data_IF_163289137196
#
_entry.id   IF_163289137196
#
_cell.length_a   1.000
_cell.length_b   1.000
_cell.length_c   1.000
_cell.angle_alpha   90.00
_cell.angle_beta   90.00
_cell.angle_gamma   90.00
#
_symmetry.space_group_name_H-M   'P 1'
#
loop_
_entity.id
_entity.type
_entity.pdbx_description
1 polymer ?
#
# COMPACT_ATOMS: atom_id res chain seq x y z
N UNK A 1 2.56 -16.85 15.36
CA UNK A 1 1.54 -16.47 16.25
C UNK A 1 0.78 -16.78 17.29
N UNK A 2 0.93 -15.34 18.11
CA UNK A 2 0.35 -16.05 19.68
C UNK A 2 -1.08 -16.15 19.56
N UNK A 3 -1.47 -16.92 20.34
CA UNK A 3 -2.74 -17.32 20.67
C UNK A 3 -3.90 -16.35 20.79
N UNK A 4 -4.79 -15.96 19.92
CA UNK A 4 -5.72 -15.09 19.89
C UNK A 4 -5.65 -14.11 19.26
N UNK A 5 -4.65 -14.44 17.90
CA UNK A 5 -4.39 -13.64 16.87
C UNK A 5 -5.70 -13.64 15.85
N UNK A 6 -6.10 -14.80 15.51
CA UNK A 6 -7.12 -14.93 14.93
C UNK A 6 -8.52 -14.36 15.05
N UNK A 7 -8.66 -13.74 16.24
CA UNK A 7 -10.00 -13.17 16.97
C UNK A 7 -9.76 -11.69 17.56
N UNK A 8 -8.52 -11.31 17.10
CA UNK A 8 -8.24 -9.96 17.21
C UNK A 8 -7.68 -8.91 15.82
N UNK A 9 -8.51 -7.62 15.58
CA UNK A 9 -7.44 -7.12 14.63
C UNK A 9 -6.34 -6.71 14.80
N UNK A 10 -5.51 -7.40 13.31
CA UNK A 10 -4.14 -7.17 13.05
C UNK A 10 -3.68 -5.78 12.44
N UNK A 11 -2.77 -5.33 12.49
CA UNK A 11 -1.55 -4.68 11.66
C UNK A 11 -0.66 -5.46 11.58
N UNK A 12 0.08 -5.40 10.21
CA UNK A 12 0.76 -5.98 9.71
C UNK A 12 1.56 -5.28 8.88
N UNK A 13 3.08 -5.71 9.40
CA UNK A 13 4.20 -4.53 8.78
C UNK A 13 4.95 -5.34 8.02
N UNK A 14 5.51 -5.46 6.92
CA UNK A 14 6.55 -5.50 5.75
C UNK A 14 7.65 -5.27 6.34
N UNK A 15 8.67 -5.77 6.62
CA UNK A 15 10.01 -5.69 7.36
C UNK A 15 11.32 -5.92 6.29
N UNK A 16 11.45 -5.25 4.86
CA UNK A 16 12.07 -5.75 4.18
C UNK A 16 13.39 -6.10 4.48
N UNK A 17 14.21 -5.61 4.82
CA UNK A 17 15.51 -5.62 5.12
C UNK A 17 15.96 -6.79 6.13
N UNK A 18 14.77 -7.88 6.93
CA UNK A 18 15.33 -8.69 7.66
C UNK A 18 14.07 -9.63 7.17
N UNK A 19 13.05 -9.92 5.80
CA UNK A 19 12.71 -10.69 5.11
C UNK A 19 11.28 -11.29 5.79
N UNK A 20 10.67 -10.60 6.84
CA UNK A 20 9.80 -10.80 7.56
C UNK A 20 9.18 -9.75 7.51
N UNK A 21 7.65 -10.52 7.89
CA UNK A 21 6.18 -9.60 7.90
C UNK A 21 5.68 -9.38 9.52
N UNK A 22 6.26 -8.20 10.47
CA UNK A 22 5.80 -8.28 12.00
C UNK A 22 4.17 -8.47 11.84
N UNK A 23 3.22 -8.88 12.55
CA UNK A 23 1.78 -8.64 13.20
C UNK A 23 2.09 -8.18 14.66
N UNK A 24 1.20 -6.96 14.54
CA UNK A 24 0.82 -6.49 15.73
C UNK A 24 -0.92 -6.23 15.91
N UNK A 25 -1.08 -6.67 17.52
CA UNK A 25 -2.24 -6.55 17.59
C UNK A 25 -3.39 -4.92 17.68
N UNK A 26 -4.13 -4.36 16.41
CA UNK A 26 -4.75 -3.87 16.31
C UNK A 26 -5.63 -2.90 17.36
N UNK A 27 -6.19 -1.87 17.63
CA UNK A 27 -5.50 -1.21 17.79
C UNK A 27 -3.89 -0.96 19.23
N UNK A 28 -3.59 -1.49 19.52
CA UNK A 28 -2.77 -1.94 20.81
C UNK A 28 -1.51 -1.54 20.27
N UNK A 29 -0.95 -1.69 19.31
CA UNK A 29 0.08 -2.16 18.61
C UNK A 29 1.17 -3.07 19.78
N UNK A 30 1.01 -4.59 19.76
CA UNK A 30 1.31 -5.55 20.51
C UNK A 30 2.03 -6.53 19.62
N UNK A 31 3.04 -6.77 19.82
CA UNK A 31 3.73 -7.87 18.74
C UNK A 31 3.21 -9.11 18.95
N UNK A 32 2.22 -10.21 18.00
CA UNK A 32 2.03 -11.20 18.53
C UNK A 32 2.16 -11.96 17.41
N UNK A 33 3.50 -11.92 16.60
CA UNK A 33 3.84 -12.76 16.07
C UNK A 33 4.68 -12.20 14.10
N UNK A 34 5.32 -12.94 13.75
CA UNK A 34 6.13 -12.86 12.59
C UNK A 34 5.85 -14.03 11.70
N UNK A 35 5.91 -13.67 10.19
CA UNK A 35 5.94 -14.29 9.09
C UNK A 35 7.03 -14.52 8.72
N UNK A 36 7.75 -15.15 7.75
CA UNK A 36 9.42 -15.30 7.57
C UNK A 36 9.21 -16.22 6.30
N UNK A 37 10.75 -15.94 5.57
CA UNK A 37 10.34 -16.85 4.08
C UNK A 37 10.23 -16.25 3.25
N UNK A 38 10.16 -14.60 3.13
CA UNK A 38 10.21 -13.65 1.85
C UNK A 38 11.48 -13.50 1.38
N UNK A 39 11.32 -12.70 0.03
CA UNK A 39 12.49 -12.19 -0.27
C UNK A 39 12.18 -10.57 -0.91
N UNK A 40 12.62 -9.55 0.35
CA UNK A 40 12.19 -8.29 0.27
C UNK A 40 10.41 -8.31 0.20
N UNK A 41 9.79 -8.61 1.02
CA UNK A 41 8.51 -8.34 1.45
C UNK A 41 7.99 -6.80 1.40
N UNK A 42 7.27 -6.41 0.28
CA UNK A 42 7.03 -4.33 0.00
C UNK A 42 5.43 -4.63 0.64
N UNK A 43 4.99 -4.65 -0.40
CA UNK A 43 3.41 -4.68 -0.33
C UNK A 43 2.48 -5.38 0.38
N UNK A 44 1.05 -4.82 1.16
CA UNK A 44 0.76 -5.94 1.76
C UNK A 44 -0.70 -5.09 1.86
N UNK A 45 -1.72 -5.77 1.47
CA UNK A 45 -3.26 -5.96 0.82
C UNK A 45 -4.16 -7.32 2.30
N UNK A 46 -5.07 -6.46 2.33
CA UNK A 46 -6.07 -7.10 3.09
C UNK A 46 -7.56 -7.30 2.17
N UNK A 47 -8.12 -8.86 2.28
CA UNK A 47 -9.50 -9.23 1.73
C UNK A 47 -10.38 -8.75 2.77
N UNK A 48 -11.88 -9.01 2.42
CA UNK A 48 -12.78 -8.81 3.78
C UNK A 48 -13.03 -9.66 4.52
N UNK A 49 -12.44 -10.53 4.25
CA UNK A 49 -11.85 -12.01 5.68
C UNK A 49 -10.67 -11.70 6.46
N UNK A 50 -10.31 -10.64 6.36
CA UNK A 50 -8.73 -10.23 6.95
C UNK A 50 -7.83 -11.18 6.81
N UNK A 51 -7.79 -12.07 5.39
CA UNK A 51 -6.83 -12.72 4.94
C UNK A 51 -5.85 -11.68 3.82
N UNK A 52 -4.87 -11.75 4.05
CA UNK A 52 -3.85 -10.99 3.63
C UNK A 52 -2.84 -12.04 2.58
N UNK A 53 -2.63 -10.62 1.65
CA UNK A 53 -2.01 -10.98 0.38
C UNK A 53 0.03 -10.03 0.53
N UNK A 54 0.75 -10.56 0.08
CA UNK A 54 2.27 -10.02 0.82
C UNK A 54 3.18 -10.37 -0.25
N UNK A 55 3.52 -9.34 -1.16
CA UNK A 55 3.98 -8.70 -1.82
C UNK A 55 5.68 -9.53 -2.34
N UNK A 56 6.39 -10.32 -2.83
CA UNK A 56 7.98 -10.41 -2.88
C UNK A 56 8.37 -9.49 -3.40
N UNK A 57 9.46 -8.28 -3.49
CA UNK A 57 9.75 -7.55 -4.61
C UNK A 57 11.33 -7.79 -4.86
N UNK A 58 11.68 -8.97 -4.45
CA UNK A 58 12.75 -9.32 -4.92
C UNK A 58 12.40 -10.68 -5.19
N UNK A 59 11.36 -11.24 -5.72
CA UNK A 59 10.86 -12.41 -6.01
C UNK A 59 9.66 -11.94 -6.69
N UNK A 60 9.20 -13.03 -7.91
CA UNK A 60 8.23 -12.89 -8.43
C UNK A 60 6.86 -13.19 -7.87
N UNK A 61 6.89 -13.61 -6.41
CA UNK A 61 5.50 -14.55 -5.74
C UNK A 61 4.98 -13.32 -5.00
N UNK A 62 3.41 -13.25 -5.18
CA UNK A 62 2.36 -12.98 -4.12
C UNK A 62 1.91 -13.89 -3.14
N UNK A 63 1.99 -14.11 -1.91
CA UNK A 63 1.82 -15.33 -1.46
C UNK A 63 0.14 -14.72 -0.09
N UNK A 64 -0.55 -15.62 -0.12
CA UNK A 64 -1.49 -15.60 0.64
C UNK A 64 -1.24 -16.25 2.06
N UNK A 65 -1.87 -15.59 3.11
CA UNK A 65 -2.09 -15.75 4.51
C UNK A 65 -3.27 -15.72 5.09
N UNK A 66 -4.04 -16.22 5.69
CA UNK A 66 -5.55 -16.59 6.67
C UNK A 66 -4.95 -15.27 7.51
N UNK A 67 -6.16 -14.81 7.93
CA UNK A 67 -6.25 -13.50 8.92
C UNK A 67 -5.44 -14.54 10.43
N UNK A 68 -4.27 -13.93 10.82
CA UNK A 68 -3.88 -14.29 12.21
C UNK A 68 -2.81 -16.06 12.28
N UNK A 69 -3.11 -16.38 10.77
CA UNK A 69 -2.30 -17.79 10.78
C UNK A 69 -0.83 -17.88 10.10
N UNK A 70 0.05 -18.68 10.33
CA UNK A 70 1.27 -18.65 9.53
C UNK A 70 1.34 -19.40 8.50
N UNK A 71 0.22 -20.12 8.43
CA UNK A 71 0.70 -21.43 6.88
C UNK A 71 0.42 -20.23 5.60
N UNK A 72 1.17 -20.27 4.98
CA UNK A 72 0.98 -19.89 3.17
C UNK A 72 -0.01 -20.88 2.67
N UNK A 73 -1.31 -19.92 2.37
CA UNK A 73 -2.75 -21.12 1.88
C UNK A 73 -2.65 -20.89 0.16
N UNK A 74 -1.53 -19.82 -0.59
CA UNK A 74 -1.88 -19.49 -1.97
C UNK A 74 -0.31 -18.80 -2.06
N UNK A 75 0.53 -19.07 -2.99
CA UNK A 75 1.01 -18.66 -4.25
C UNK A 75 0.53 -18.05 -5.42
N UNK A 76 0.66 -16.96 -5.76
CA UNK A 76 0.77 -16.72 -7.11
C UNK A 76 2.03 -15.96 -7.50
N UNK A 77 2.16 -16.47 -8.89
CA UNK A 77 3.91 -16.16 -10.06
C UNK A 77 3.25 -14.78 -10.45
N UNK A 78 3.81 -13.53 -10.20
CA UNK A 78 3.86 -12.34 -11.16
C UNK A 78 4.53 -12.20 -11.95
N UNK A 79 4.37 -11.61 -13.33
CA UNK A 79 4.90 -11.82 -14.68
C UNK A 79 6.28 -11.10 -14.84
N UNK A 80 6.40 -9.84 -13.66
CA UNK A 80 7.31 -9.28 -13.62
C UNK A 80 8.44 -10.10 -12.84
N UNK A 81 9.42 -9.02 -12.31
CA UNK A 81 10.28 -9.96 -11.18
C UNK A 81 10.65 -8.60 -10.52
N UNK A 82 9.85 -7.77 -10.61
CA UNK A 82 9.76 -6.75 -9.29
C UNK A 82 7.96 -6.07 -8.56
N UNK A 83 7.49 -7.43 -8.00
CA UNK A 83 6.13 -7.05 -7.76
C UNK A 83 6.08 -5.60 -6.55
N UNK A 84 5.13 -4.46 -6.38
CA UNK A 84 5.74 -3.65 -5.76
C UNK A 84 4.54 -3.77 -4.82
N UNK A 85 2.95 -3.75 -5.00
CA UNK A 85 1.93 -3.21 -4.45
C UNK A 85 0.78 -4.25 -4.47
N UNK A 86 -0.57 -4.42 -3.71
CA UNK A 86 -1.40 -5.03 -4.36
C UNK A 86 -2.81 -4.76 -3.57
N UNK A 87 -3.72 -4.70 -4.01
CA UNK A 87 -5.36 -4.07 -3.51
C UNK A 87 -6.14 -5.31 -3.88
N UNK A 88 -6.82 -5.70 -3.21
CA UNK A 88 -8.47 -6.63 -3.32
C UNK A 88 -9.45 -5.68 -3.85
N UNK A 89 -10.13 -6.49 -4.92
CA UNK A 89 -11.94 -5.49 -4.79
C UNK A 89 -12.75 -6.41 -3.93
N UNK A 90 -13.16 -4.85 -3.24
CA UNK A 90 -13.70 -5.69 -2.37
C UNK A 90 -15.24 -6.34 -2.41
N UNK A 91 -15.73 -6.15 -3.69
CA UNK A 91 -17.17 -6.71 -4.42
C UNK A 91 -16.56 -8.47 -5.11
N UNK A 92 -15.37 -8.24 -5.94
CA UNK A 92 -14.76 -9.82 -6.73
C UNK A 92 -13.88 -10.38 -5.60
N UNK A 93 -13.04 -10.16 -4.87
CA UNK A 93 -12.22 -10.27 -4.63
C UNK A 93 -11.22 -10.88 -5.79
N UNK A 94 -10.91 -9.99 -6.55
CA UNK A 94 -10.18 -9.85 -7.60
C UNK A 94 -9.08 -9.37 -7.30
N UNK A 95 -7.40 -9.65 -7.22
CA UNK A 95 -6.41 -9.02 -6.80
C UNK A 95 -5.59 -8.34 -8.10
N UNK A 96 -5.44 -7.30 -8.05
CA UNK A 96 -4.56 -6.85 -8.74
C UNK A 96 -3.44 -6.15 -7.78
N UNK A 97 -2.23 -6.79 -8.94
CA UNK A 97 -0.53 -6.17 -8.05
C UNK A 97 0.35 -5.43 -9.26
N UNK A 98 0.88 -4.13 -9.05
CA UNK A 98 1.60 -3.48 -9.63
C UNK A 98 3.00 -4.20 -9.82
N UNK A 99 3.56 -4.11 -10.86
CA UNK A 99 4.73 -4.29 -11.26
C UNK A 99 5.89 -2.84 -11.37
N UNK A 100 6.88 -2.76 -10.63
CA UNK A 100 8.19 -1.38 -11.04
C UNK A 100 8.65 -1.79 -11.83
N UNK A 101 8.85 -3.02 -12.81
CA UNK A 101 9.86 -2.22 -13.81
C UNK A 101 8.80 -2.38 -15.42
N UNK A 102 7.34 -2.63 -15.00
CA UNK A 102 6.41 -3.25 -15.79
C UNK A 102 5.94 -1.68 -15.89
N UNK A 103 5.09 -1.53 -17.05
CA UNK A 103 4.04 -0.31 -16.92
C UNK A 103 2.86 -0.63 -17.22
N UNK A 104 2.72 -1.69 -16.44
CA UNK A 104 0.81 -2.98 -16.22
C UNK A 104 0.85 -3.02 -14.92
N UNK A 105 -0.54 -3.74 -14.71
CA UNK A 105 -0.77 -4.32 -13.61
C UNK A 105 -1.40 -5.08 -13.88
N UNK A 106 -1.21 -6.72 -13.37
CA UNK A 106 -1.37 -7.62 -13.29
C UNK A 106 -2.93 -7.65 -12.17
N UNK A 107 -4.39 -8.46 -13.09
CA UNK A 107 -5.13 -8.63 -12.71
C UNK A 107 -5.75 -10.01 -12.28
N UNK A 108 -5.52 -10.87 -11.30
CA UNK A 108 -5.87 -12.13 -10.95
C UNK A 108 -7.51 -12.07 -10.44
N UNK A 109 -8.11 -13.07 -11.13
CA UNK A 109 -9.57 -13.03 -10.87
C UNK A 109 -10.03 -13.72 -9.65
N UNK A 110 -10.74 -13.49 -8.79
CA UNK A 110 -10.59 -14.20 -7.43
C UNK A 110 -9.35 -14.22 -6.91
N UNK A 111 -8.16 -13.68 -6.94
CA UNK A 111 -7.17 -13.79 -6.85
C UNK A 111 -6.48 -15.49 -6.59
N UNK A 112 -6.58 -15.80 -8.28
CA UNK A 112 -6.58 -17.60 -8.92
C UNK A 112 -6.03 -17.33 -10.11
N UNK A 113 -5.14 -18.15 -10.10
CA UNK A 113 -4.83 -18.88 -11.61
C UNK A 113 -3.64 -17.07 -12.38
N UNK A 114 -3.61 -17.43 -13.89
CA UNK A 114 -2.86 -16.49 -14.17
C UNK A 114 -3.44 -14.70 -14.44
N UNK A 115 -2.99 -13.96 -14.10
CA UNK A 115 -3.53 -12.11 -14.67
C UNK A 115 -3.27 -12.14 -15.77
N UNK A 116 -4.40 -11.27 -15.81
CA UNK A 116 -4.66 -10.37 -16.51
C UNK A 116 -4.07 -9.18 -16.63
N UNK A 117 -3.63 -9.28 -17.69
CA UNK A 117 -2.37 -7.67 -18.10
C UNK A 117 -3.15 -6.20 -18.42
N UNK A 118 -3.15 -5.10 -17.73
CA UNK A 118 -3.73 -4.16 -18.08
C UNK A 118 -2.29 -2.85 -18.35
N UNK A 119 -1.93 -2.49 -19.39
CA UNK A 119 -1.48 -1.55 -19.49
C UNK A 119 -1.57 0.19 -19.05
N UNK A 120 -0.90 0.62 -18.46
CA UNK A 120 -0.68 1.82 -18.02
C UNK A 120 -0.28 3.52 -18.96
N UNK A 121 -1.26 3.67 -19.82
CA UNK A 121 -1.04 4.99 -20.40
C UNK A 121 -0.37 5.80 -20.15
N UNK A 122 1.25 5.99 -20.77
CA UNK A 122 2.04 6.90 -20.66
C UNK A 122 2.81 6.95 -19.07
N UNK A 123 3.07 5.91 -18.91
CA UNK A 123 3.81 4.91 -17.74
C UNK A 123 5.02 4.16 -18.18
N UNK A 124 5.95 4.35 -17.58
CA UNK A 124 7.40 3.64 -17.63
C UNK A 124 7.12 2.84 -16.56
N UNK A 125 6.73 3.24 -15.41
CA UNK A 125 6.87 2.28 -13.93
C UNK A 125 5.57 2.83 -13.22
N UNK A 126 5.22 1.24 -12.82
CA UNK A 126 4.01 1.37 -12.37
C UNK A 126 4.43 1.06 -10.88
N UNK A 127 3.58 2.05 -10.24
CA UNK A 127 4.00 2.05 -8.19
C UNK A 127 2.91 1.40 -7.75
N UNK A 128 2.02 2.35 -7.01
CA UNK A 128 0.98 1.66 -6.10
C UNK A 128 -0.58 1.42 -6.81
N UNK A 129 -1.50 0.38 -5.90
CA UNK A 129 -2.67 0.69 -6.57
C UNK A 129 -3.52 0.30 -5.77
N UNK A 130 -5.05 1.29 -6.17
CA UNK A 130 -6.15 0.77 -4.56
C UNK A 130 -7.65 0.70 -5.39
N UNK A 131 -7.98 -0.22 -5.01
CA UNK A 131 -9.72 -0.39 -5.64
C UNK A 131 -10.58 0.34 -4.92
N UNK A 132 -11.70 1.59 -5.32
CA UNK A 132 -12.57 1.37 -4.69
C UNK A 132 -13.94 0.78 -4.10
N UNK A 133 -14.59 1.34 -3.29
CA UNK A 133 -15.82 0.03 -2.87
C UNK A 133 -16.47 -0.34 -4.07
N UNK A 134 -16.64 0.37 -5.39
CA UNK A 134 -17.40 0.21 -6.57
C UNK A 134 -16.52 -0.55 -7.60
N UNK A 135 -15.26 -1.11 -6.97
CA UNK A 135 -14.73 -1.90 -7.78
C UNK A 135 -14.01 -1.21 -8.90
N UNK A 136 -13.93 -0.15 -8.99
CA UNK A 136 -12.94 0.60 -9.66
C UNK A 136 -11.40 0.90 -9.32
N UNK A 137 -10.43 0.16 -10.10
CA UNK A 137 -8.74 0.39 -9.52
C UNK A 137 -8.41 1.65 -10.33
N UNK A 138 -7.11 1.85 -9.20
CA UNK A 138 -6.92 3.24 -9.31
C UNK A 138 -5.34 3.02 -9.37
N UNK A 139 -4.38 3.48 -10.18
CA UNK A 139 -3.27 3.39 -10.15
C UNK A 139 -2.40 4.44 -10.15
N UNK A 140 -1.08 4.80 -9.42
CA UNK A 140 0.14 5.70 -9.82
C UNK A 140 0.92 5.00 -10.76
N UNK A 141 1.92 5.64 -11.01
CA UNK A 141 3.55 5.40 -12.03
C UNK A 141 3.88 6.74 -12.15
N UNK A 142 5.03 6.62 -12.85
CA UNK A 142 5.87 7.53 -13.63
C UNK A 142 6.49 7.40 -14.81
N UNK A 143 6.42 8.51 -15.45
CA UNK A 143 7.18 8.57 -16.98
C UNK A 143 8.62 8.51 -17.38
N UNK A 144 9.37 9.05 -16.18
CA UNK A 144 10.76 8.53 -16.41
C UNK A 144 11.13 10.16 -16.56
N UNK A 145 9.98 11.18 -17.10
CA UNK A 145 10.77 12.42 -17.22
C UNK A 145 10.32 13.61 -16.14
N UNK A 146 11.14 14.75 -15.95
CA UNK A 146 10.64 15.18 -15.32
C UNK A 146 9.14 15.91 -14.84
N UNK A 147 8.84 15.81 -13.67
CA UNK A 147 7.22 15.73 -13.35
C UNK A 147 6.30 14.27 -13.49
N UNK A 148 7.15 13.71 -13.82
CA UNK A 148 6.55 12.25 -14.75
C UNK A 148 5.49 11.36 -13.79
N UNK A 149 4.73 12.14 -12.60
CA UNK A 149 3.37 11.44 -12.38
C UNK A 149 2.61 11.21 -12.82
N UNK A 150 1.92 9.87 -12.76
CA UNK A 150 0.86 9.00 -13.99
C UNK A 150 0.06 8.77 -12.30
N UNK A 151 -1.54 9.14 -12.89
CA UNK A 151 -2.62 8.97 -12.14
C UNK A 151 -3.61 8.25 -13.09
N UNK A 152 -4.11 6.86 -12.87
CA UNK A 152 -5.02 6.38 -13.92
C UNK A 152 -5.95 5.47 -13.22
N UNK A 153 -7.22 5.25 -13.83
CA UNK A 153 -8.34 4.67 -13.20
C UNK A 153 -8.54 3.42 -14.26
N UNK A 154 -9.22 2.43 -13.89
CA UNK A 154 -9.10 1.12 -14.71
C UNK A 154 -11.44 0.78 -14.12
N UNK A 155 -11.63 1.92 -14.74
CA UNK A 155 -13.24 1.34 -14.34
C UNK A 155 -14.00 -0.08 -14.59
N UNK A 156 -14.69 -0.17 -13.43
CA UNK A 156 -15.03 -1.55 -13.52
C UNK A 156 -15.63 -1.59 -14.61
N UNK A 157 -15.34 -3.42 -15.08
CA UNK A 157 -15.74 -3.78 -16.02
C UNK A 157 -14.91 -3.48 -17.38
N UNK A 158 -14.24 -2.24 -17.28
CA UNK A 158 -13.77 -1.39 -18.59
C UNK A 158 -12.16 -2.46 -19.14
N UNK A 159 -11.60 -2.22 -20.18
CA UNK A 159 -10.52 -2.85 -20.69
C UNK A 159 -9.29 -2.22 -20.90
N UNK A 160 -8.90 -0.77 -20.49
CA UNK A 160 -7.76 -0.18 -20.31
C UNK A 160 -8.40 0.83 -19.46
N UNK A 161 -7.36 1.53 -18.80
CA UNK A 161 -6.94 2.64 -17.75
C UNK A 161 -7.27 3.88 -18.76
N UNK A 162 -7.94 4.61 -18.07
CA UNK A 162 -7.85 6.00 -18.32
C UNK A 162 -7.00 7.23 -17.31
N UNK A 163 -6.03 7.92 -17.80
CA UNK A 163 -5.46 8.37 -16.98
C UNK A 163 -5.88 9.61 -16.50
N UNK A 164 -6.08 10.25 -15.05
CA UNK A 164 -7.04 11.11 -14.31
C UNK A 164 -5.77 12.42 -14.27
N UNK A 165 -6.08 13.59 -14.85
CA UNK A 165 -5.30 14.51 -14.59
C UNK A 165 -5.53 15.18 -12.95
N UNK A 166 -4.69 15.13 -12.05
CA UNK A 166 -4.88 15.74 -10.80
C UNK A 166 -5.06 17.48 -11.01
N UNK A 167 -6.14 17.88 -10.36
CA UNK A 167 -5.78 19.60 -9.98
C UNK A 167 -6.39 20.02 -8.43
N UNK A 168 -5.37 21.06 -8.50
CA UNK A 168 -5.31 21.77 -6.86
C UNK A 168 -3.77 21.56 -6.37
N UNK A 169 -3.23 20.40 -6.54
CA UNK A 169 -1.56 20.23 -6.02
C UNK A 169 -0.82 19.60 -7.09
N UNK A 170 0.38 19.27 -6.92
CA UNK A 170 1.63 18.35 -7.97
C UNK A 170 1.88 17.44 -6.47
N UNK A 171 1.98 16.21 -7.13
CA UNK A 171 2.36 15.18 -6.38
C UNK A 171 3.78 14.71 -6.85
N UNK A 172 4.70 15.08 -6.21
CA UNK A 172 5.86 14.91 -6.62
C UNK A 172 7.22 13.64 -6.72
N UNK A 173 6.47 12.76 -5.93
CA UNK A 173 6.54 11.32 -6.11
C UNK A 173 5.40 10.00 -5.71
N UNK A 174 5.28 9.07 -6.71
CA UNK A 174 4.65 8.06 -6.24
C UNK A 174 4.56 7.71 -4.55
N UNK A 175 3.20 7.63 -3.94
CA UNK A 175 2.86 7.01 -2.87
C UNK A 175 1.70 5.96 -2.71
N UNK A 176 1.48 5.33 -2.01
CA UNK A 176 0.14 4.52 -1.76
C UNK A 176 -1.22 5.32 -2.42
N UNK A 177 -1.90 4.59 -3.06
CA UNK A 177 -3.23 4.66 -3.22
C UNK A 177 -4.17 3.80 -2.84
N UNK A 178 -5.38 4.58 -2.05
CA UNK A 178 -5.85 3.34 -0.98
C UNK A 178 -7.65 4.21 -1.29
N UNK A 179 -8.71 3.61 -1.00
CA UNK A 179 -9.61 4.12 -0.48
C UNK A 179 -10.26 3.89 0.51
N UNK A 180 -10.47 5.77 1.12
CA UNK A 180 -10.29 5.78 2.60
C UNK A 180 -11.76 5.78 3.54
N UNK A 181 -12.92 4.96 2.52
CA UNK A 181 -14.46 4.87 2.11
C UNK A 181 -14.94 5.95 1.76
N UNK A 182 -14.64 7.23 1.17
CA UNK A 182 -14.94 8.28 0.37
C UNK A 182 -14.47 8.67 -0.69
N UNK A 183 -12.99 8.75 -0.72
CA UNK A 183 -12.24 9.98 -1.43
C UNK A 183 -11.18 8.87 -1.21
N UNK A 184 -10.14 8.34 -2.78
CA UNK A 184 -8.97 7.67 -3.45
C UNK A 184 -7.89 8.90 -2.67
N UNK A 185 -7.29 8.01 -1.55
CA UNK A 185 -6.08 8.58 -1.22
C UNK A 185 -5.12 8.24 -1.77
N UNK A 186 -4.19 9.26 -2.09
CA UNK A 186 -2.90 9.02 -3.03
C UNK A 186 -1.80 9.64 -2.29
N UNK A 187 -0.60 9.11 -2.14
CA UNK A 187 0.55 9.29 -1.73
C UNK A 187 1.32 10.22 -2.29
N UNK A 188 2.22 11.35 -1.91
CA UNK A 188 3.28 11.55 -2.25
C UNK A 188 4.35 11.52 -1.05
N UNK A 189 5.56 10.44 -1.93
CA UNK A 189 6.43 10.14 -0.70
C UNK A 189 7.41 11.52 -0.44
N UNK A 190 7.79 12.52 -1.25
CA UNK A 190 8.52 13.41 -1.17
C UNK A 190 7.89 14.88 -1.38
N UNK A 191 6.81 14.58 -0.87
CA UNK A 191 5.52 16.08 -0.60
C UNK A 191 6.57 17.69 -0.47
N UNK A 192 7.55 17.48 0.71
CA UNK A 192 8.98 18.66 0.72
C UNK A 192 9.65 18.02 1.80
N UNK A 193 11.07 19.20 1.93
CA UNK A 193 11.81 18.97 2.20
C UNK A 193 12.13 19.37 3.57
N UNK A 194 12.38 18.55 4.65
CA UNK A 194 12.69 19.01 5.65
C UNK A 194 13.95 19.74 6.13
N UNK A 195 14.30 20.83 7.04
CA UNK A 195 15.50 21.57 7.65
C UNK A 195 16.59 20.64 7.91
N UNK A 196 16.20 19.15 7.68
CA UNK A 196 17.08 17.88 7.96
C UNK A 196 17.79 17.20 7.16
N UNK A 197 17.22 17.88 5.97
CA UNK A 197 17.49 17.03 4.46
C UNK A 197 16.47 15.98 4.27
N UNK A 198 15.77 15.60 5.26
CA UNK A 198 14.68 14.85 4.83
C UNK A 198 13.33 15.00 3.71
N UNK A 199 12.84 14.28 3.47
CA UNK A 199 11.58 14.36 2.62
C UNK A 199 10.58 13.86 3.95
N UNK A 200 9.29 14.83 4.02
CA UNK A 200 7.79 14.23 4.94
C UNK A 200 7.00 14.67 3.88
N UNK A 201 6.13 13.21 4.27
CA UNK A 201 5.02 12.48 3.06
C UNK A 201 3.72 13.43 3.63
N UNK A 202 3.28 13.05 2.56
CA UNK A 202 1.93 13.78 2.80
C UNK A 202 0.69 12.94 1.92
N UNK A 203 -0.68 12.75 1.79
CA UNK A 203 -1.50 11.91 1.80
C UNK A 203 -2.35 13.07 1.07
N UNK A 204 -2.96 13.15 -0.43
CA UNK A 204 -4.03 13.60 -1.41
C UNK A 204 -5.36 12.75 -0.86
N UNK A 205 -6.53 13.57 -1.03
CA UNK A 205 -7.52 12.86 -0.92
C UNK A 205 -8.01 13.04 -2.53
N UNK A 206 -8.90 12.47 -3.43
CA UNK A 206 -9.08 12.88 -4.34
C UNK A 206 -10.86 12.46 -5.04
N UNK A 207 -11.57 13.04 -5.52
CA UNK A 207 -12.76 13.17 -6.15
C UNK A 207 -12.33 11.69 -7.61
N UNK A 208 -11.29 10.72 -7.38
CA UNK A 208 -11.22 9.90 -7.70
C UNK A 208 -11.07 10.02 -9.56
N UNK A 209 -12.07 9.72 -10.32
CA UNK A 209 -12.12 9.62 -11.68
C UNK A 209 -12.25 10.86 -12.11
N UNK A 210 -12.79 11.88 -11.28
CA UNK A 210 -12.39 12.97 -11.50
C UNK A 210 -11.51 14.38 -11.65
N UNK A 211 -10.22 13.81 -10.51
CA UNK A 211 -8.92 14.45 -10.91
C UNK A 211 -8.78 15.44 -9.53
N UNK A 212 -9.78 16.19 -9.06
CA UNK A 212 -9.75 17.09 -8.25
C UNK A 212 -9.78 16.64 -6.76
N UNK A 213 -8.81 17.29 -6.61
CA UNK A 213 -7.52 16.95 -5.03
C UNK A 213 -8.69 17.51 -4.09
N UNK A 214 -9.45 17.12 -3.07
CA UNK A 214 -10.64 18.25 -2.13
C UNK A 214 -9.81 18.03 -0.59
N UNK A 215 -8.40 17.69 -0.05
CA UNK A 215 -8.06 17.31 0.96
C UNK A 215 -6.59 17.05 0.87
N UNK A 216 -5.81 17.57 1.29
CA UNK A 216 -4.08 17.38 1.99
C UNK A 216 -4.05 17.00 3.36
N UNK A 217 -3.16 15.67 3.70
CA UNK A 217 -3.04 15.30 5.02
C UNK A 217 -1.37 14.48 5.06
N UNK A 218 -1.15 16.25 5.79
CA UNK A 218 0.80 16.50 5.72
C UNK A 218 0.84 15.03 7.22
N UNK A 219 1.68 14.35 6.77
CA UNK A 219 2.42 13.06 7.78
C UNK A 219 4.02 13.80 8.31
N UNK A 220 3.89 14.93 9.27
CA UNK A 220 4.42 15.80 9.84
C UNK A 220 5.63 14.95 11.03
N UNK A 221 6.63 14.92 10.39
CA UNK A 221 7.87 14.35 10.85
C UNK A 221 7.97 12.80 10.85
N UNK A 222 7.17 12.20 9.65
CA UNK A 222 8.25 11.05 8.51
C UNK A 222 9.44 11.98 8.10
N UNK A 223 9.54 10.67 7.78
CA UNK A 223 11.52 9.95 7.05
C UNK A 223 10.75 9.83 5.83
N UNK A 224 10.23 8.82 5.55
CA UNK A 224 9.71 8.16 3.78
C UNK A 224 8.59 7.45 4.03
N UNK A 225 7.38 7.58 3.54
CA UNK A 225 6.60 6.86 3.93
C UNK A 225 6.05 6.38 2.49
N UNK A 226 6.66 5.50 2.18
CA UNK A 226 6.11 4.66 0.50
C UNK A 226 4.82 3.75 0.57
N UNK A 227 4.48 3.41 1.94
CA UNK A 227 2.95 2.76 1.84
C UNK A 227 2.42 3.29 2.84
N UNK A 228 1.12 3.25 3.03
CA UNK A 228 0.39 3.92 4.22
C UNK A 228 -0.77 2.76 4.59
N UNK A 229 -1.45 2.69 5.84
CA UNK A 229 -2.55 2.25 5.61
C UNK A 229 -3.86 3.22 6.27
N UNK A 230 -4.89 3.45 5.81
CA UNK A 230 -5.72 4.21 6.71
C UNK A 230 -6.56 3.26 6.65
N UNK A 231 -7.33 3.24 8.51
CA UNK A 231 -8.49 3.03 8.97
C UNK A 231 -9.02 4.03 9.56
N UNK A 232 -10.14 3.85 9.60
CA UNK A 232 -11.25 4.89 10.56
C UNK A 232 -10.73 6.75 10.06
N UNK A 233 -10.36 6.99 11.60
CA UNK A 233 -9.72 8.15 11.67
C UNK A 233 -7.79 8.14 11.76
N UNK A 234 -7.17 7.08 11.73
CA UNK A 234 -5.98 6.56 11.63
C UNK A 234 -5.38 6.68 10.36
N UNK A 235 -4.19 6.76 9.63
CA UNK A 235 -3.20 7.03 9.01
C UNK A 235 -1.51 6.01 9.97
N UNK A 236 -1.64 5.01 8.97
CA UNK A 236 -0.47 4.40 9.58
C UNK A 236 0.72 4.25 8.47
N UNK A 237 1.81 4.90 8.96
CA UNK A 237 2.97 4.78 7.61
C UNK A 237 4.17 4.24 8.38
N UNK A 238 4.62 2.76 8.16
CA UNK A 238 6.24 2.64 7.97
C UNK A 238 7.05 3.47 7.45
N UNK A 239 7.66 3.64 7.98
CA UNK A 239 8.79 5.06 7.91
C UNK A 239 10.47 4.88 7.38
N UNK A 240 10.22 4.48 6.35
CA UNK A 240 11.44 3.61 5.27
C UNK A 240 13.11 4.22 5.17
N UNK A 241 13.00 5.28 6.23
CA UNK A 241 14.11 5.97 6.13
C UNK A 241 15.27 5.38 5.80
N UNK A 242 16.14 5.43 4.81
CA UNK A 242 17.42 4.96 4.98
C UNK A 242 18.73 5.06 6.10
N UNK A 243 18.59 6.30 6.86
CA UNK A 243 19.17 6.50 7.79
C UNK A 243 18.79 6.77 9.08
N UNK A 244 17.41 5.77 9.42
CA UNK A 244 17.96 5.39 10.57
C UNK A 244 16.17 5.80 11.70
N UNK A 245 14.60 6.30 11.28
CA UNK A 245 14.01 6.24 11.72
C UNK A 245 13.23 4.79 11.92
N UNK A 246 13.49 3.62 11.30
CA UNK A 246 13.29 2.18 11.18
C UNK A 246 12.02 1.93 12.33
N UNK A 247 10.92 2.53 11.73
CA UNK A 247 10.02 3.02 12.97
C UNK A 247 8.65 2.67 11.85
N UNK A 248 7.27 2.73 12.53
CA UNK A 248 6.24 2.58 12.28
C UNK A 248 5.68 3.69 12.82
N UNK A 249 4.82 4.90 12.45
CA UNK A 249 4.24 6.09 12.61
C UNK A 249 2.66 5.64 12.60
N UNK A 250 1.49 6.86 13.30
CA UNK A 250 0.62 6.85 13.09
C UNK A 250 0.22 8.73 13.17
N UNK A 251 -0.52 8.48 12.52
CA UNK A 251 -1.40 10.36 12.60
C UNK A 251 -3.00 10.27 12.38
N UNK A 252 -3.53 11.31 13.02
CA UNK A 252 -4.85 11.66 12.64
C UNK A 252 -5.25 11.75 11.18
N UNK A 253 -5.96 11.14 10.61
CA UNK A 253 -6.87 10.89 9.51
C UNK A 253 -8.13 11.73 9.45
N UNK A 254 -8.21 12.65 8.23
CA UNK A 254 -7.79 13.26 7.30
C UNK A 254 -6.84 14.42 8.37
N UNK A 255 -6.89 15.22 9.01
CA UNK A 255 -6.18 16.22 9.80
C UNK A 255 -4.92 16.13 9.76
N UNK A 256 -3.55 14.94 9.89
CA UNK A 256 -2.37 14.82 9.45
C UNK A 256 -1.56 15.48 10.69
N UNK A 257 -0.73 16.45 11.04
CA UNK A 257 0.21 17.42 11.68
C UNK A 257 0.53 15.98 12.16
N UNK A 258 1.32 16.21 13.51
CA UNK A 258 2.45 15.47 14.12
C UNK A 258 1.91 14.11 14.94
N UNK A 259 3.24 13.09 14.62
CA UNK A 259 3.15 11.87 15.06
C UNK A 259 2.37 11.74 16.51
N UNK A 260 1.20 11.01 16.67
CA UNK A 260 0.43 10.83 17.36
C UNK A 260 0.86 9.11 18.45
N UNK A 261 1.53 8.37 17.62
CA UNK A 261 2.09 7.27 18.65
C UNK A 261 3.25 6.57 17.44
N UNK A 262 3.93 6.03 18.37
CA UNK A 262 5.34 5.10 17.32
C UNK A 262 5.15 3.61 17.49
N UNK A 263 5.79 2.54 16.82
CA UNK A 263 6.48 1.34 17.25
C UNK A 263 7.90 1.21 16.55
N UNK A 264 8.57 1.17 17.49
CA UNK A 264 10.41 1.57 17.33
C UNK A 264 11.47 0.52 17.25
N UNK A 265 10.71 -0.67 17.69
CA UNK A 265 11.24 -1.77 18.21
C UNK A 265 11.33 -3.23 16.77
N UNK A 266 12.45 -3.91 16.74
CA UNK A 266 12.47 -4.90 15.87
C UNK A 266 12.29 -4.98 14.17
N UNK A 267 12.44 -3.18 13.69
CA UNK A 267 12.03 -2.92 12.19
C UNK A 267 13.55 -2.97 11.96
N UNK A 268 13.75 -3.38 10.06
CA UNK A 268 14.84 -2.93 9.32
C UNK A 268 13.92 -3.07 8.04
N UNK A 269 13.87 -1.23 7.68
CA UNK A 269 12.99 -0.92 6.40
C UNK A 269 12.11 -1.34 6.10
N UNK A 270 11.13 -0.63 6.89
CA UNK A 270 9.41 -0.86 7.06
C UNK A 270 9.01 -0.43 6.09
N UNK A 271 8.45 -1.14 5.06
CA UNK A 271 7.79 0.06 3.91
C UNK A 271 6.22 -0.44 3.48
N UNK A 272 5.75 -1.43 3.62
CA UNK A 272 4.22 -1.39 3.53
C UNK A 272 3.86 -1.63 4.65
N UNK A 273 2.05 -1.73 4.62
CA UNK A 273 1.31 -1.97 5.77
C UNK A 273 0.20 -2.36 5.43
N UNK A 274 -1.11 -3.34 6.57
CA UNK A 274 -1.88 -3.25 6.31
C UNK A 274 -3.01 -3.75 7.25
N UNK A 275 -4.02 -2.84 7.47
CA UNK A 275 -5.05 -3.95 9.06
C UNK A 275 -5.94 -4.95 8.18
N UNK A 276 -6.19 -5.80 8.94
CA UNK A 276 -6.53 -7.16 9.11
C UNK A 276 -7.44 -7.33 9.63
N UNK A 277 -8.78 -7.07 9.85
CA UNK A 277 -9.72 -6.97 10.28
C UNK A 277 -10.08 -8.34 11.18
N UNK A 278 -10.83 -9.04 12.18
CA UNK A 278 -10.93 -10.19 12.64
C UNK A 278 -12.31 -10.90 11.82
N UNK A 279 -12.36 -11.74 11.28
CA UNK A 279 -13.75 -12.11 11.08
C UNK A 279 -14.99 -12.40 12.08
N UNK A 280 -15.81 -11.39 11.36
CA UNK A 280 -16.96 -11.15 12.43
C UNK A 280 -17.62 -12.81 12.66
#
# INVERSE_FOLDING_TARGET
MTPGATTQDLLYVSNYGDNEVLAYSYPQGKLVGKLTGFAGPEGICADKKGDIWIVNHTGPDVVEYKHGGTKRIATLHDRGESPISCSVDPATGDLAVTDFNLADVSIYAHAKGSPKLYAIPNSEWTYFCGYDDKGNLFVDGWTGATLGFVFAELPKGKKSFTVIHLTGAIIYFPGNVQWDGKHVAVGDEEYQHTPSGYYESAIYQTTGAGGKIVHKTVLSGSGDIVEFSIEGNTVIGPDFQWEGANSVYFWSYPAGGKIKRSLKKGFSEPIGSAISLAPN
#
